data_IF_421977219052
#
_entry.id   IF_421977219052
#
_cell.length_a   1.000
_cell.length_b   1.000
_cell.length_c   1.000
_cell.angle_alpha   90.00
_cell.angle_beta   90.00
_cell.angle_gamma   90.00
#
_symmetry.space_group_name_H-M   'P 1'
#
loop_
_entity.id
_entity.type
_entity.pdbx_description
1 polymer ?
#
# COMPACT_ATOMS: atom_id res chain seq x y z
N UNK A 1 -5.34 -5.31 2.24
CA UNK A 1 -5.76 -4.70 3.51
C UNK A 1 -5.02 -3.18 3.13
N UNK A 2 -5.84 -1.92 4.03
CA UNK A 2 -5.75 -0.65 3.76
C UNK A 2 -4.94 -0.49 5.18
N UNK A 3 -3.69 0.33 4.46
CA UNK A 3 -2.47 0.64 5.24
C UNK A 3 -2.08 2.33 4.77
N UNK A 4 -1.58 3.24 5.65
CA UNK A 4 -1.35 4.04 5.34
C UNK A 4 -0.55 4.20 3.84
N UNK A 5 -0.26 5.69 3.35
CA UNK A 5 0.53 5.73 2.75
C UNK A 5 1.61 5.18 2.48
N UNK A 6 2.75 6.06 3.68
CA UNK A 6 4.08 5.93 4.00
C UNK A 6 4.16 4.48 4.43
N UNK A 7 3.24 3.78 4.84
CA UNK A 7 3.58 1.70 4.94
C UNK A 7 3.44 0.95 3.96
N UNK A 8 2.49 1.93 3.18
CA UNK A 8 2.80 1.29 1.84
C UNK A 8 4.01 1.21 0.99
N UNK A 9 4.45 2.30 1.11
CA UNK A 9 5.61 2.97 0.50
C UNK A 9 6.93 2.13 0.92
N UNK A 10 7.25 1.70 2.44
CA UNK A 10 8.08 1.30 3.14
C UNK A 10 8.15 -0.25 2.62
N UNK A 11 6.85 -1.06 2.96
CA UNK A 11 6.83 -2.05 2.46
C UNK A 11 6.74 -2.55 0.52
N UNK A 12 6.88 -1.35 -0.02
CA UNK A 12 7.34 -1.88 -1.62
C UNK A 12 8.74 -1.37 -1.81
N UNK A 13 9.16 -0.86 -0.80
CA UNK A 13 10.34 -0.69 -0.90
C UNK A 13 11.55 -1.56 -0.04
N UNK A 14 10.57 -2.79 0.92
CA UNK A 14 11.70 -2.96 1.14
C UNK A 14 11.16 -4.62 0.60
N UNK A 15 10.06 -4.98 0.15
CA UNK A 15 9.58 -6.50 -0.22
C UNK A 15 9.48 -6.42 -2.00
N UNK A 16 9.14 -4.96 -2.59
CA UNK A 16 8.61 -4.72 -4.03
C UNK A 16 7.09 -4.22 -3.96
N UNK A 17 7.26 -3.67 -5.32
CA UNK A 17 5.89 -3.28 -5.47
C UNK A 17 4.47 -3.97 -5.98
N UNK A 18 5.16 -5.24 -6.40
CA UNK A 18 4.49 -6.64 -6.91
C UNK A 18 3.90 -7.13 -5.66
N UNK A 19 4.60 -7.20 -4.57
CA UNK A 19 3.99 -8.13 -3.42
C UNK A 19 3.53 -7.05 -2.75
N UNK A 20 3.81 -5.81 -2.63
CA UNK A 20 2.91 -4.80 -2.12
C UNK A 20 1.37 -4.80 -2.86
N UNK A 21 1.42 -4.54 -3.84
CA UNK A 21 0.05 -4.84 -4.76
C UNK A 21 -1.02 -5.78 -4.53
N UNK A 22 -0.81 -6.54 -4.31
CA UNK A 22 -1.27 -7.87 -3.65
C UNK A 22 -2.10 -8.32 -2.67
N UNK A 23 -1.09 -7.10 -1.58
CA UNK A 23 -1.67 -7.26 -0.08
C UNK A 23 -2.12 -6.13 0.55
N UNK A 24 -2.23 -5.23 -0.33
CA UNK A 24 -1.79 -3.85 0.48
C UNK A 24 -2.26 -2.80 -0.55
N UNK A 25 -3.04 -2.01 0.05
CA UNK A 25 -3.60 -0.88 -0.60
C UNK A 25 -3.84 0.41 0.49
N UNK A 26 -2.82 1.26 0.01
CA UNK A 26 -2.87 2.95 0.40
C UNK A 26 -4.43 3.51 0.85
N UNK A 27 -4.39 4.07 2.15
CA UNK A 27 -5.80 4.68 2.92
C UNK A 27 -6.38 5.68 1.91
N UNK A 28 -5.22 6.40 1.44
CA UNK A 28 -5.75 7.72 0.31
C UNK A 28 -5.81 7.31 -1.02
N UNK A 29 -6.25 6.04 -1.09
CA UNK A 29 -6.02 5.72 -2.92
C UNK A 29 -7.72 5.11 -2.15
N UNK A 30 -8.80 4.67 -1.03
CA UNK A 30 -9.63 4.25 -0.31
C UNK A 30 -10.67 5.43 -0.44
N UNK A 31 -9.98 6.68 -0.44
CA UNK A 31 -11.08 7.46 -0.05
C UNK A 31 -11.77 8.24 -1.68
N UNK A 32 -12.18 7.52 -2.39
CA UNK A 32 -13.28 7.78 -3.71
C UNK A 32 -15.05 7.50 -3.31
N UNK A 33 -15.30 7.91 -2.43
CA UNK A 33 -17.07 7.20 -2.38
C UNK A 33 -17.68 8.43 -1.65
#
# INVERSE_FOLDING_TARGET
MPVSLVAYETISNIYGAAFAKVWFRPVSATRRS
#
